data_IF_518377765809
#
_entry.id   IF_518377765809
#
_cell.length_a   1.000
_cell.length_b   1.000
_cell.length_c   1.000
_cell.angle_alpha   90.00
_cell.angle_beta   90.00
_cell.angle_gamma   90.00
#
_symmetry.space_group_name_H-M   'P 1'
#
loop_
_entity.id
_entity.type
_entity.pdbx_description
1 polymer ?
#
# COMPACT_ATOMS: atom_id res chain seq x y z
N UNK A 1 -3.67 10.31 16.21
CA UNK A 1 -2.96 10.22 14.50
C UNK A 1 -2.12 9.67 14.00
N UNK A 2 -2.62 8.60 13.37
CA UNK A 2 -1.92 7.69 12.92
C UNK A 2 -0.05 7.89 12.06
N UNK A 3 0.81 7.22 12.47
CA UNK A 3 2.11 7.89 11.52
C UNK A 3 2.57 7.17 10.84
N UNK A 4 2.06 5.80 10.45
CA UNK A 4 2.06 4.93 9.26
C UNK A 4 1.05 4.76 8.45
N UNK A 5 0.99 4.55 7.37
CA UNK A 5 0.35 3.92 6.34
C UNK A 5 0.66 2.46 5.68
N UNK A 6 -0.23 1.92 6.18
CA UNK A 6 0.29 0.14 5.65
C UNK A 6 -0.23 0.04 4.79
N UNK A 7 0.84 -0.88 4.27
CA UNK A 7 -0.18 -1.58 2.12
C UNK A 7 0.39 -2.94 2.51
N UNK A 8 -0.27 -3.84 2.52
CA UNK A 8 -0.08 -5.44 2.46
C UNK A 8 -0.58 -5.47 0.94
N UNK A 9 1.00 -6.40 0.31
CA UNK A 9 1.16 -6.93 -1.08
C UNK A 9 1.23 -8.27 -0.96
N UNK A 10 0.17 -9.06 -2.12
CA UNK A 10 0.06 -10.31 -1.95
C UNK A 10 0.29 -10.40 -3.56
N UNK A 11 0.78 -11.84 -4.00
CA UNK A 11 0.74 -12.31 -5.80
C UNK A 11 -0.59 -12.80 -5.79
N UNK A 12 -0.82 -12.44 -7.00
CA UNK A 12 -2.37 -13.04 -7.46
C UNK A 12 -1.46 -14.16 -8.66
N UNK A 13 -2.29 -14.34 -9.65
CA UNK A 13 -2.25 -15.26 -10.90
C UNK A 13 -1.38 -14.28 -11.75
N UNK A 14 -1.51 -13.24 -11.86
CA UNK A 14 -0.98 -12.69 -12.76
C UNK A 14 -0.07 -11.23 -12.11
N UNK A 15 -0.71 -10.42 -11.16
CA UNK A 15 -0.03 -8.89 -10.75
C UNK A 15 -0.26 -9.26 -9.08
N UNK A 16 0.84 -8.86 -9.17
CA UNK A 16 1.28 -8.18 -7.26
C UNK A 16 0.18 -7.39 -7.43
N UNK A 17 -0.47 -7.44 -5.86
CA UNK A 17 -1.65 -6.54 -5.59
C UNK A 17 -1.22 -5.79 -4.58
N UNK A 18 -1.72 -4.52 -4.14
CA UNK A 18 -1.53 -3.95 -2.58
C UNK A 18 -3.19 -2.97 -2.46
N UNK A 19 -3.20 -3.50 -1.37
CA UNK A 19 -4.02 -2.63 -0.67
C UNK A 19 -3.51 -2.07 0.45
N UNK A 20 -4.01 -1.03 0.61
CA UNK A 20 -4.01 -0.18 1.42
C UNK A 20 -4.93 -0.34 3.32
N UNK A 21 -4.25 -0.52 4.27
CA UNK A 21 -5.41 -0.80 5.35
C UNK A 21 -6.15 0.60 6.27
N UNK A 22 -5.40 1.57 5.84
CA UNK A 22 -6.11 3.12 6.37
C UNK A 22 -6.83 3.63 5.23
N UNK A 23 -6.52 3.95 4.29
CA UNK A 23 -7.50 4.51 3.46
C UNK A 23 -8.10 3.32 2.09
N UNK A 24 -8.93 4.38 1.12
CA UNK A 24 -9.95 3.42 0.15
C UNK A 24 -8.71 2.72 -0.94
N UNK A 25 -7.18 2.82 -0.92
CA UNK A 25 -6.53 2.79 -2.09
C UNK A 25 -6.31 1.31 -2.26
N UNK A 26 -6.60 0.71 -3.67
CA UNK A 26 -5.68 -0.51 -4.29
C UNK A 26 -4.84 0.11 -5.34
N UNK A 27 -4.03 -1.11 -5.84
CA UNK A 27 -3.18 -1.15 -6.72
C UNK A 27 -2.90 -1.98 -7.12
N UNK A 28 -2.34 -2.27 -8.35
CA UNK A 28 -1.43 -3.88 -8.63
C UNK A 28 -0.31 -3.27 -9.68
N UNK A 29 0.66 -4.26 -9.29
CA UNK A 29 1.40 -4.24 -10.70
C UNK A 29 1.72 -5.36 -11.45
N UNK A 30 2.85 -5.52 -12.52
CA UNK A 30 3.28 -7.38 -12.62
C UNK A 30 4.54 -7.48 -11.92
N UNK A 31 5.59 -6.36 -11.58
CA UNK A 31 6.39 -6.50 -11.01
C UNK A 31 6.00 -6.24 -9.27
N UNK A 32 7.34 -6.21 -8.43
CA UNK A 32 7.05 -5.88 -7.00
C UNK A 32 7.15 -4.32 -6.92
N UNK A 33 8.33 -4.16 -7.82
CA UNK A 33 9.01 -2.68 -8.21
C UNK A 33 7.85 -1.64 -8.62
N UNK A 34 7.47 -2.05 -9.64
CA UNK A 34 6.01 -1.70 -10.24
C UNK A 34 4.53 -1.28 -9.38
N UNK A 35 4.91 -2.67 -8.58
CA UNK A 35 3.30 -2.22 -7.54
C UNK A 35 3.97 -1.27 -6.68
N UNK A 36 5.48 -1.28 -5.97
CA UNK A 36 5.44 -0.29 -4.64
C UNK A 36 5.79 1.50 -6.01
N UNK A 37 5.66 1.47 -7.34
CA UNK A 37 5.98 2.89 -8.15
C UNK A 37 4.52 2.95 -7.61
N UNK A 38 3.39 2.29 -7.96
CA UNK A 38 2.43 2.65 -8.33
C UNK A 38 1.41 2.98 -7.11
N UNK A 39 1.74 1.94 -5.61
CA UNK A 39 1.69 2.62 -4.42
C UNK A 39 1.82 3.88 -4.01
N UNK A 40 2.80 4.58 -4.38
CA UNK A 40 3.38 6.22 -4.02
C UNK A 40 2.26 6.61 -4.99
N UNK A 41 2.27 6.58 -6.28
CA UNK A 41 1.44 7.26 -7.56
C UNK A 41 -0.32 7.38 -6.69
N UNK A 42 -0.18 6.09 -6.27
CA UNK A 42 -1.86 6.32 -5.89
C UNK A 42 -2.13 6.90 -4.72
N UNK A 43 -1.33 7.02 -3.41
CA UNK A 43 -1.06 7.55 -2.45
C UNK A 43 -0.82 9.33 -2.88
N UNK A 44 0.12 9.85 -3.45
CA UNK A 44 0.34 10.73 -3.68
C UNK A 44 -0.93 11.73 -4.58
N UNK A 45 -1.61 10.94 -5.51
CA UNK A 45 -3.03 11.32 -5.31
C UNK A 45 -4.54 11.42 -4.57
N UNK A 46 -4.25 10.40 -3.70
CA UNK A 46 -5.44 10.16 -3.13
C UNK A 46 -5.46 11.75 -1.53
N UNK A 47 -3.97 11.75 -1.73
CA UNK A 47 -3.56 12.52 -0.37
C UNK A 47 -3.44 14.01 -1.36
N UNK A 48 -3.66 14.26 -2.47
CA UNK A 48 -3.70 15.39 -2.74
C UNK A 48 -5.08 16.09 -2.51
N UNK A 49 -4.46 17.09 -2.04
CA UNK A 49 -5.73 18.16 -1.49
C UNK A 49 -6.31 17.39 -0.72
N UNK A 50 -6.41 16.51 -0.08
CA UNK A 50 -6.93 16.08 1.28
C UNK A 50 -6.73 16.82 2.47
N UNK A 51 -7.99 16.65 3.82
CA UNK A 51 -7.55 16.92 5.03
C UNK A 51 -7.32 15.74 5.87
N UNK A 52 -5.88 15.30 5.56
CA UNK A 52 -5.52 14.00 6.20
C UNK A 52 -5.95 13.93 8.15
N UNK A 53 -6.54 14.79 8.67
CA UNK A 53 -6.89 14.73 10.04
C UNK A 53 -8.25 14.24 10.32
N UNK A 54 -9.15 14.24 8.62
CA UNK A 54 -10.50 13.28 8.61
C UNK A 54 -10.14 12.23 8.64
N UNK A 55 -8.91 11.41 8.48
CA UNK A 55 -8.56 10.03 8.52
C UNK A 55 -7.85 9.50 9.65
N UNK A 56 -7.82 10.19 10.47
CA UNK A 56 -6.52 10.80 11.87
C UNK A 56 -4.87 10.12 11.28
N UNK A 57 -4.42 11.16 10.30
CA UNK A 57 -3.29 10.91 9.63
C UNK A 57 -2.63 11.74 9.98
N UNK A 58 -1.49 12.03 10.40
CA UNK A 58 -0.53 12.98 10.58
C UNK A 58 0.14 13.58 8.94
N UNK A 59 0.78 15.02 8.62
CA UNK A 59 0.64 14.90 7.23
C UNK A 59 1.83 14.95 6.58
N UNK A 60 2.50 13.81 7.45
CA UNK A 60 4.14 13.32 6.47
C UNK A 60 4.10 11.82 7.39
N UNK A 61 3.23 11.08 7.06
CA UNK A 61 2.89 9.50 7.34
C UNK A 61 4.40 8.86 7.05
N UNK A 62 5.08 7.30 7.59
CA UNK A 62 5.84 6.87 6.99
C UNK A 62 5.01 5.58 6.08
N UNK A 63 5.70 5.15 5.31
CA UNK A 63 4.88 4.04 4.52
C UNK A 63 5.77 2.71 4.55
N UNK A 64 4.49 1.73 4.92
CA UNK A 64 5.30 0.21 5.48
C UNK A 64 4.75 -0.59 4.40
N UNK A 65 5.08 -1.60 3.97
CA UNK A 65 4.96 -2.20 2.84
C UNK A 65 5.08 -3.85 3.67
N UNK A 66 3.99 -4.89 4.14
CA UNK A 66 4.28 -6.15 4.21
C UNK A 66 3.86 -7.16 2.89
N UNK A 67 4.80 -7.69 2.82
CA UNK A 67 4.93 -9.00 1.54
C UNK A 67 4.05 -10.03 2.05
N UNK A 68 3.10 -10.33 1.13
CA UNK A 68 3.09 -11.87 1.65
C UNK A 68 3.85 -13.06 0.84
N UNK A 69 4.69 -13.91 1.46
CA UNK A 69 5.91 -15.01 0.45
C UNK A 69 4.81 -16.44 -0.02
N UNK A 70 3.97 -16.23 0.18
CA UNK A 70 2.89 -17.47 -0.35
C UNK A 70 2.39 -18.28 1.07
N UNK A 71 2.34 -19.72 0.60
CA UNK A 71 2.43 -21.10 1.47
C UNK A 71 3.68 -21.41 1.38
N UNK A 72 4.63 -21.31 2.80
CA UNK A 72 5.91 -21.92 2.73
C UNK A 72 5.75 -23.41 2.99
N UNK A 73 5.95 -24.61 2.61
CA UNK A 73 6.13 -26.13 2.55
C UNK A 73 6.92 -26.02 3.23
N UNK A 74 7.32 -26.71 4.47
CA UNK A 74 8.85 -27.28 5.01
C UNK A 74 8.84 -28.50 5.15
N UNK A 75 9.63 -29.34 4.86
CA UNK A 75 9.67 -30.72 5.22
C UNK A 75 9.96 -31.38 6.48
#
# INVERSE_FOLDING_TARGET
MKRIINFQISKGEKFYTANCVELPIVTQGLTLEETIENIKEALSLHLEDEDLSRFDIITHPAVSVNIDLGEYEYA
#
